data_IF_613573275009
#
_entry.id   IF_613573275009
#
_cell.length_a   1.000
_cell.length_b   1.000
_cell.length_c   1.000
_cell.angle_alpha   90.00
_cell.angle_beta   90.00
_cell.angle_gamma   90.00
#
_symmetry.space_group_name_H-M   'P 1'
#
loop_
_entity.id
_entity.type
_entity.pdbx_description
1 polymer ?
#
# COMPACT_ATOMS: atom_id res chain seq x y z
N UNK A 1 38.74 -14.72 45.58
CA UNK A 1 39.21 -13.54 44.31
C UNK A 1 38.77 -14.34 43.00
N UNK A 2 37.84 -14.85 42.45
CA UNK A 2 36.97 -13.65 42.25
C UNK A 2 35.61 -14.47 42.24
N UNK A 3 34.43 -14.21 43.05
CA UNK A 3 33.01 -15.31 42.68
C UNK A 3 32.63 -13.71 41.89
N UNK A 4 32.30 -13.41 40.68
CA UNK A 4 31.05 -12.29 39.83
C UNK A 4 31.58 -12.46 38.58
N UNK A 5 31.18 -13.96 37.71
CA UNK A 5 31.34 -14.11 36.40
C UNK A 5 30.07 -14.79 35.90
N UNK A 6 29.28 -15.40 36.87
CA UNK A 6 28.10 -16.39 36.18
C UNK A 6 26.52 -15.82 37.39
N UNK A 7 26.27 -14.50 37.11
CA UNK A 7 24.75 -14.43 37.12
C UNK A 7 25.01 -12.96 36.13
N UNK A 8 23.89 -13.10 35.36
CA UNK A 8 23.53 -12.31 33.98
C UNK A 8 23.57 -12.75 32.99
N UNK A 9 22.64 -14.56 32.73
CA UNK A 9 22.47 -15.14 31.49
C UNK A 9 21.20 -16.00 32.00
N UNK A 10 20.62 -15.64 32.49
CA UNK A 10 19.40 -16.69 32.93
C UNK A 10 18.12 -16.84 33.44
N UNK A 11 17.96 -14.86 33.45
CA UNK A 11 16.96 -14.89 34.11
C UNK A 11 15.86 -13.41 33.07
N UNK A 12 15.56 -13.53 31.91
CA UNK A 12 14.84 -13.09 30.71
C UNK A 12 13.71 -14.38 30.10
N UNK A 13 13.78 -15.38 30.72
CA UNK A 13 12.39 -16.47 30.17
C UNK A 13 11.74 -16.88 31.03
N UNK A 14 11.92 -16.58 32.36
CA UNK A 14 10.21 -16.48 32.80
C UNK A 14 10.02 -15.27 33.70
N UNK A 15 9.17 -14.53 33.19
CA UNK A 15 8.54 -13.89 33.64
C UNK A 15 7.51 -12.78 32.73
N UNK A 16 6.14 -13.16 31.80
CA UNK A 16 5.52 -13.18 31.41
C UNK A 16 4.04 -14.15 31.18
N UNK A 17 4.23 -14.66 32.25
CA UNK A 17 2.95 -15.74 32.55
C UNK A 17 2.15 -15.72 33.38
N UNK A 18 1.70 -14.01 33.75
CA UNK A 18 0.88 -14.03 35.13
C UNK A 18 0.84 -12.91 35.07
N UNK A 19 -0.30 -12.41 34.34
CA UNK A 19 -0.85 -11.20 34.37
C UNK A 19 -2.12 -11.29 33.21
N UNK A 20 -3.10 -12.31 34.10
CA UNK A 20 -4.36 -12.88 33.20
C UNK A 20 -5.21 -12.51 34.38
N UNK A 21 -6.12 -11.85 34.62
CA UNK A 21 -7.04 -11.95 35.48
C UNK A 21 -6.75 -10.09 35.77
N UNK A 22 -7.31 -8.91 35.16
CA UNK A 22 -7.77 -7.53 35.44
C UNK A 22 -8.15 -6.88 34.19
N UNK A 23 -8.31 -7.28 33.03
CA UNK A 23 -8.86 -6.67 31.54
C UNK A 23 -10.17 -7.10 31.10
N UNK A 24 -11.45 -7.33 31.99
CA UNK A 24 -12.41 -8.11 31.20
C UNK A 24 -13.41 -7.02 31.67
N UNK A 25 -13.37 -6.11 32.28
CA UNK A 25 -13.95 -4.49 31.95
C UNK A 25 -13.87 -3.66 31.18
N UNK A 26 -13.27 -3.53 30.34
CA UNK A 26 -12.59 -2.21 29.26
C UNK A 26 -13.02 -2.71 28.03
N UNK A 27 -13.21 -3.72 27.89
CA UNK A 27 -13.20 -4.33 25.82
C UNK A 27 -14.79 -3.76 25.65
N UNK A 28 -15.82 -3.43 26.60
CA UNK A 28 -17.32 -3.28 26.04
C UNK A 28 -17.27 -1.84 25.69
N UNK A 29 -16.49 -0.62 26.44
CA UNK A 29 -16.37 0.59 26.05
C UNK A 29 -15.02 1.18 25.00
N UNK A 30 -14.14 0.31 24.24
CA UNK A 30 -13.32 0.28 23.14
C UNK A 30 -14.05 -0.04 21.83
N UNK A 31 -15.35 -0.57 21.76
CA UNK A 31 -15.49 -1.12 20.75
C UNK A 31 -16.33 -0.34 20.02
N UNK A 32 -17.16 1.22 20.59
CA UNK A 32 -17.72 2.12 20.42
C UNK A 32 -16.97 3.03 20.04
N UNK A 33 -15.66 3.22 19.84
CA UNK A 33 -14.71 4.25 19.78
C UNK A 33 -14.24 4.31 17.90
N UNK A 34 -15.13 5.04 17.29
CA UNK A 34 -14.86 5.49 16.03
C UNK A 34 -13.37 6.41 15.73
N UNK A 35 -12.57 6.48 14.45
CA UNK A 35 -12.16 7.36 14.57
C UNK A 35 -12.36 8.62 13.37
N UNK A 36 -12.06 9.90 13.82
CA UNK A 36 -12.61 10.95 13.86
C UNK A 36 -11.55 11.71 12.96
N UNK A 37 -11.49 12.61 12.24
CA UNK A 37 -10.82 13.95 11.58
C UNK A 37 -11.48 14.99 12.51
N UNK A 38 -10.95 15.62 13.36
CA UNK A 38 -11.46 16.99 13.71
C UNK A 38 -11.14 17.89 13.80
N UNK A 39 -11.57 19.17 13.13
CA UNK A 39 -11.12 20.34 12.96
C UNK A 39 -11.33 21.34 13.55
N UNK A 40 -10.08 21.87 13.67
CA UNK A 40 -10.24 22.77 14.77
C UNK A 40 -9.95 24.09 14.30
N UNK A 41 -10.64 25.30 15.21
CA UNK A 41 -9.85 26.71 14.87
C UNK A 41 -8.62 27.19 15.42
N UNK A 42 -8.28 27.70 14.96
CA UNK A 42 -6.81 28.08 15.26
C UNK A 42 -6.59 28.91 16.98
N UNK A 43 -5.91 28.76 18.03
CA UNK A 43 -6.11 29.42 18.85
C UNK A 43 -5.69 31.05 19.06
N UNK A 44 -6.35 31.92 19.44
CA UNK A 44 -5.52 33.58 19.14
C UNK A 44 -4.79 33.45 20.24
N UNK A 45 -4.08 32.76 21.01
CA UNK A 45 -3.13 33.06 22.37
C UNK A 45 -2.53 31.77 22.53
N UNK A 46 -1.30 31.88 22.25
CA UNK A 46 -0.20 30.99 22.43
C UNK A 46 0.17 30.09 23.51
N UNK A 47 -0.10 29.14 23.90
CA UNK A 47 0.00 28.50 24.97
C UNK A 47 0.90 27.35 24.87
N UNK A 48 2.05 27.00 25.06
CA UNK A 48 3.21 25.99 24.49
C UNK A 48 2.29 24.94 23.99
N UNK A 49 2.36 24.47 22.52
CA UNK A 49 2.51 23.75 21.34
C UNK A 49 3.54 24.85 20.46
N UNK A 50 4.10 24.45 20.05
CA UNK A 50 5.27 24.92 18.79
C UNK A 50 5.19 24.89 17.56
N UNK A 51 3.17 24.82 17.44
CA UNK A 51 2.82 24.65 16.13
C UNK A 51 1.46 25.64 15.93
N UNK A 52 1.87 26.37 15.42
CA UNK A 52 0.92 27.50 15.02
C UNK A 52 -0.35 26.48 13.89
N UNK A 53 -0.09 25.42 13.86
CA UNK A 53 -0.59 25.34 12.34
C UNK A 53 -1.77 23.79 12.57
N UNK A 54 -2.10 23.59 14.01
CA UNK A 54 -3.14 22.51 14.29
C UNK A 54 -4.94 22.95 13.52
N UNK A 55 -4.92 22.78 12.53
CA UNK A 55 -6.32 23.00 12.01
C UNK A 55 -6.80 21.91 12.25
N UNK A 56 -6.40 20.65 12.30
CA UNK A 56 -6.98 19.46 12.53
C UNK A 56 -6.29 18.66 12.68
N UNK A 57 -6.88 17.42 13.55
CA UNK A 57 -5.95 15.81 14.18
C UNK A 57 -6.87 14.79 14.10
N UNK A 58 -6.25 13.66 14.62
CA UNK A 58 -7.41 12.50 14.06
C UNK A 58 -6.90 11.74 15.73
N UNK A 59 -8.40 11.43 16.22
CA UNK A 59 -8.48 10.87 17.66
C UNK A 59 -9.66 9.85 17.30
N UNK A 60 -9.21 8.79 18.02
CA UNK A 60 -10.34 7.40 18.16
C UNK A 60 -11.37 8.33 19.53
N UNK A 61 -12.22 8.28 19.00
CA UNK A 61 -13.62 9.08 19.93
C UNK A 61 -14.99 8.13 19.69
N UNK A 62 -15.61 7.80 20.68
CA UNK A 62 -17.14 7.51 20.69
C UNK A 62 -18.13 8.61 19.83
N UNK A 63 -19.22 8.10 19.53
CA UNK A 63 -19.90 9.36 18.77
C UNK A 63 -20.33 10.06 20.03
N UNK A 64 -20.75 10.04 21.11
CA UNK A 64 -20.79 10.94 22.65
C UNK A 64 -19.59 11.71 22.80
N UNK A 65 -18.55 11.38 22.59
CA UNK A 65 -17.56 11.69 22.82
C UNK A 65 -17.21 12.94 21.69
N UNK A 66 -17.48 12.73 20.69
CA UNK A 66 -17.37 13.96 19.48
C UNK A 66 -18.84 15.00 19.61
N UNK A 67 -20.05 14.12 20.18
CA UNK A 67 -20.91 15.34 20.19
C UNK A 67 -20.94 16.72 21.60
N UNK A 68 -19.90 16.00 22.35
CA UNK A 68 -18.78 16.80 23.54
C UNK A 68 -17.97 18.17 23.40
N UNK A 69 -17.32 17.23 22.08
CA UNK A 69 -16.38 18.15 21.46
C UNK A 69 -16.78 19.09 20.69
N UNK A 70 -17.84 18.96 20.14
CA UNK A 70 -18.99 19.83 18.92
C UNK A 70 -19.30 21.17 19.79
N UNK A 71 -19.37 21.24 21.40
CA UNK A 71 -19.80 22.20 22.57
C UNK A 71 -18.53 22.88 23.04
N UNK A 72 -17.63 22.96 22.33
CA UNK A 72 -16.22 23.29 22.84
C UNK A 72 -15.62 24.54 21.70
N UNK A 73 -15.40 25.65 22.47
CA UNK A 73 -15.26 27.14 21.43
C UNK A 73 -13.81 26.62 20.51
N UNK A 74 -14.18 27.41 19.08
CA UNK A 74 -13.16 26.64 18.04
C UNK A 74 -13.24 24.92 17.61
N UNK A 75 -14.13 24.42 18.13
CA UNK A 75 -14.19 23.17 17.42
C UNK A 75 -15.02 23.54 16.25
N UNK A 76 -14.84 22.90 15.07
CA UNK A 76 -15.27 23.44 13.53
C UNK A 76 -16.32 21.86 12.94
N UNK A 77 -15.39 21.14 12.81
CA UNK A 77 -16.60 19.83 12.31
C UNK A 77 -15.76 18.26 12.59
N UNK A 78 -16.38 17.35 12.70
CA UNK A 78 -15.79 16.01 13.29
C UNK A 78 -16.28 14.74 12.29
N UNK A 79 -15.35 14.50 11.34
CA UNK A 79 -15.80 13.70 10.43
C UNK A 79 -15.28 12.08 10.18
N UNK A 80 -16.67 11.20 10.53
CA UNK A 80 -15.88 9.27 10.95
C UNK A 80 -14.93 9.01 10.03
N UNK A 81 -13.87 8.43 9.80
CA UNK A 81 -12.96 7.99 9.33
C UNK A 81 -13.43 7.10 7.95
N UNK A 82 -13.49 7.29 6.90
CA UNK A 82 -13.60 6.31 5.56
C UNK A 82 -12.30 6.51 4.92
N UNK A 83 -11.85 4.71 4.55
CA UNK A 83 -10.61 4.26 4.50
C UNK A 83 -10.60 3.35 2.84
N UNK A 84 -9.70 3.81 2.14
CA UNK A 84 -9.43 3.64 0.54
C UNK A 84 -7.97 3.58 -0.01
N UNK A 85 -7.46 3.08 -1.37
CA UNK A 85 -6.20 3.32 -1.50
C UNK A 85 -5.72 3.49 -3.01
N UNK A 86 -4.41 3.24 -3.33
CA UNK A 86 -3.46 4.68 -3.74
C UNK A 86 -2.35 4.33 -5.19
N UNK A 87 -2.43 5.11 -6.58
CA UNK A 87 -1.71 4.74 -7.82
C UNK A 87 -0.50 5.65 -8.24
N UNK A 88 0.72 5.40 -9.53
CA UNK A 88 1.84 6.30 -9.74
C UNK A 88 1.96 6.75 -11.31
N UNK A 89 1.51 5.91 -12.22
CA UNK A 89 1.16 6.63 -13.72
C UNK A 89 0.38 7.84 -13.83
N UNK A 90 -0.53 8.33 -12.50
CA UNK A 90 -1.13 9.62 -12.33
C UNK A 90 -0.59 10.17 -11.35
N UNK A 91 0.41 9.90 -10.18
CA UNK A 91 0.42 9.69 -8.76
C UNK A 91 1.62 11.60 -8.87
N UNK A 92 2.31 11.72 -9.97
CA UNK A 92 2.85 13.21 -9.98
C UNK A 92 1.58 14.19 -10.47
N UNK A 93 1.14 13.73 -11.57
CA UNK A 93 0.16 14.78 -12.29
C UNK A 93 -0.97 15.19 -10.68
N UNK A 94 -1.48 14.02 -10.68
CA UNK A 94 -2.34 14.37 -8.96
C UNK A 94 -1.75 14.86 -7.96
N UNK A 95 -0.65 15.20 -7.58
CA UNK A 95 0.13 16.18 -6.85
C UNK A 95 0.27 17.37 -7.37
N UNK A 96 -0.01 17.17 -8.52
CA UNK A 96 0.09 18.81 -9.37
C UNK A 96 1.88 18.97 -10.03
N UNK A 97 2.68 17.80 -10.05
CA UNK A 97 3.77 17.97 -11.01
C UNK A 97 3.79 17.36 -11.95
N UNK A 98 3.77 18.64 -12.77
CA UNK A 98 3.41 18.45 -14.09
C UNK A 98 4.89 19.32 -14.82
N UNK A 99 5.22 18.77 -15.76
CA UNK A 99 6.31 18.99 -16.84
C UNK A 99 6.77 20.55 -17.06
N UNK A 100 7.63 21.13 -17.20
CA UNK A 100 7.87 22.38 -17.05
C UNK A 100 7.27 23.65 -16.36
N UNK A 101 6.54 23.08 -15.01
CA UNK A 101 6.17 23.80 -14.40
C UNK A 101 6.00 23.91 -12.89
N UNK A 102 5.86 24.56 -11.95
CA UNK A 102 5.85 24.80 -10.52
C UNK A 102 7.06 23.65 -9.99
N UNK A 103 6.90 22.86 -9.20
CA UNK A 103 8.15 22.50 -8.04
C UNK A 103 9.21 21.94 -8.70
N UNK A 104 8.64 20.76 -10.24
CA UNK A 104 9.74 20.07 -11.02
C UNK A 104 10.66 20.71 -11.56
N UNK A 105 10.01 22.15 -12.27
CA UNK A 105 10.51 23.61 -12.86
C UNK A 105 11.83 24.21 -11.98
N UNK A 106 11.02 24.39 -10.68
CA UNK A 106 11.84 25.16 -9.71
C UNK A 106 13.02 24.32 -8.87
N UNK A 107 12.79 22.95 -8.69
CA UNK A 107 13.66 21.80 -8.30
C UNK A 107 14.77 21.03 -9.22
N UNK A 108 14.64 21.88 -10.55
CA UNK A 108 15.32 20.90 -11.74
C UNK A 108 15.13 19.50 -11.73
N UNK A 109 13.93 18.87 -11.42
CA UNK A 109 13.50 17.32 -11.80
C UNK A 109 14.71 16.56 -11.04
N UNK A 110 15.18 16.88 -9.53
CA UNK A 110 16.36 16.20 -8.99
C UNK A 110 17.70 16.32 -9.09
N UNK A 111 18.00 17.08 -9.93
CA UNK A 111 19.37 16.80 -11.17
C UNK A 111 20.40 17.09 -9.66
N UNK A 112 21.08 16.01 -9.83
CA UNK A 112 22.44 16.45 -9.15
C UNK A 112 22.08 15.21 -7.36
N UNK A 113 20.69 15.47 -7.03
CA UNK A 113 20.60 14.56 -5.68
C UNK A 113 20.57 13.41 -5.88
N UNK A 114 21.69 12.54 -4.80
CA UNK A 114 21.43 10.96 -4.69
C UNK A 114 20.06 10.55 -3.51
N UNK A 115 19.46 9.97 -4.23
CA UNK A 115 18.33 9.26 -3.10
C UNK A 115 19.04 7.82 -2.82
N UNK A 116 19.52 7.78 -1.50
CA UNK A 116 19.59 6.23 -0.80
C UNK A 116 18.55 5.40 -0.94
N UNK A 117 18.40 4.21 -1.40
CA UNK A 117 17.21 3.78 -0.99
C UNK A 117 17.48 1.74 -0.47
N UNK A 118 17.15 1.97 0.79
CA UNK A 118 17.49 0.76 1.39
C UNK A 118 16.22 -0.31 1.21
N UNK A 119 16.59 -1.30 1.18
CA UNK A 119 15.05 -2.12 0.63
C UNK A 119 15.99 -3.53 -0.14
N UNK A 120 15.05 -4.11 -0.89
CA UNK A 120 15.13 -5.80 -1.71
C UNK A 120 16.41 -5.73 -2.58
N UNK A 121 16.45 -4.86 -2.94
CA UNK A 121 17.66 -4.31 -4.31
C UNK A 121 17.25 -3.83 -5.37
N UNK A 122 17.75 -3.23 -6.24
CA UNK A 122 17.58 -3.35 -7.82
C UNK A 122 17.20 -4.40 -8.93
N UNK A 123 16.55 -4.21 -9.79
CA UNK A 123 16.85 -4.67 -11.40
C UNK A 123 17.07 -3.78 -11.98
N UNK A 124 18.53 -3.83 -12.17
CA UNK A 124 18.95 -2.45 -13.02
C UNK A 124 18.76 -2.60 -14.25
N UNK A 125 18.22 -2.89 -15.47
CA UNK A 125 17.88 -3.09 -16.57
C UNK A 125 16.15 -2.38 -16.98
N UNK A 126 16.04 -2.41 -16.05
CA UNK A 126 14.41 -2.07 -16.07
C UNK A 126 14.84 -0.31 -16.98
N UNK A 127 13.89 0.17 -17.85
CA UNK A 127 13.89 1.48 -18.37
C UNK A 127 13.76 2.14 -17.69
N UNK A 128 13.12 2.19 -16.56
CA UNK A 128 12.84 3.57 -15.20
C UNK A 128 14.16 3.46 -14.59
N UNK A 129 15.63 3.09 -15.04
CA UNK A 129 16.78 3.02 -14.57
C UNK A 129 17.59 3.56 -15.72
N UNK A 130 17.12 3.73 -16.53
CA UNK A 130 18.27 4.33 -18.06
C UNK A 130 18.65 5.45 -17.49
N UNK A 131 19.53 5.95 -18.17
CA UNK A 131 20.34 7.49 -17.57
C UNK A 131 20.31 8.74 -18.95
N UNK A 132 19.30 8.49 -19.79
CA UNK A 132 18.92 9.81 -20.62
C UNK A 132 18.32 10.89 -19.77
N UNK A 133 19.42 11.76 -19.94
CA UNK A 133 19.02 13.01 -19.49
C UNK A 133 19.55 13.28 -18.28
N UNK A 134 20.16 12.63 -17.85
CA UNK A 134 21.02 12.43 -16.14
C UNK A 134 21.98 12.71 -16.52
N UNK A 135 22.66 13.63 -15.79
CA UNK A 135 24.16 14.87 -15.13
C UNK A 135 25.20 13.27 -14.98
N UNK A 136 26.55 13.25 -15.00
CA UNK A 136 26.97 12.55 -14.54
C UNK A 136 27.16 12.43 -12.79
N UNK A 137 27.44 11.57 -12.23
CA UNK A 137 27.23 11.45 -10.71
C UNK A 137 28.09 12.33 -9.86
N UNK A 138 27.91 13.50 -9.12
CA UNK A 138 28.50 14.37 -8.11
C UNK A 138 29.40 14.19 -8.09
N UNK A 139 30.46 15.16 -7.73
CA UNK A 139 32.21 14.74 -7.81
C UNK A 139 32.23 14.06 -6.33
N UNK A 140 31.44 14.41 -5.50
CA UNK A 140 31.34 14.36 -4.05
C UNK A 140 31.39 12.41 -3.40
N UNK A 141 30.36 12.01 -4.70
CA UNK A 141 29.74 10.62 -4.62
C UNK A 141 30.96 9.70 -4.15
N UNK A 142 31.14 9.05 -3.39
CA UNK A 142 32.30 7.76 -3.19
C UNK A 142 31.41 6.88 -2.99
N UNK A 143 30.60 6.09 -3.35
CA UNK A 143 29.65 5.18 -3.42
C UNK A 143 30.36 4.07 -4.35
N UNK A 144 30.23 2.42 -4.23
CA UNK A 144 30.84 1.39 -4.93
C UNK A 144 29.09 0.86 -5.80
N UNK A 145 29.54 0.13 -7.04
CA UNK A 145 28.70 -0.30 -7.46
C UNK A 145 29.03 -1.86 -7.21
N UNK A 146 28.45 -2.85 -6.58
CA UNK A 146 28.81 -4.66 -6.11
C UNK A 146 27.82 -5.58 -7.27
N UNK A 147 27.98 -5.36 -8.33
CA UNK A 147 27.49 -6.18 -9.88
C UNK A 147 28.33 -7.13 -10.32
N UNK A 148 28.34 -8.21 -10.59
CA UNK A 148 29.51 -9.10 -10.96
C UNK A 148 30.04 -8.62 -12.58
N UNK A 149 29.29 -7.82 -13.19
CA UNK A 149 29.82 -7.71 -14.60
C UNK A 149 29.57 -6.26 -14.86
N UNK A 150 28.26 -5.38 -14.50
CA UNK A 150 28.32 -3.61 -14.79
C UNK A 150 27.00 -3.51 -14.55
N UNK A 151 26.53 -2.90 -13.42
CA UNK A 151 24.98 -2.18 -13.43
C UNK A 151 24.70 -1.24 -13.23
N UNK A 152 25.63 0.05 -12.86
CA UNK A 152 25.70 1.08 -12.92
C UNK A 152 25.70 2.14 -13.73
N UNK A 153 25.09 3.02 -14.12
CA UNK A 153 25.10 4.41 -15.22
C UNK A 153 25.03 6.05 -14.36
N UNK A 154 24.84 6.50 -14.86
CA UNK A 154 24.59 7.94 -14.41
C UNK A 154 23.27 7.45 -13.71
N UNK A 155 22.37 6.98 -14.18
CA UNK A 155 21.40 6.84 -13.11
C UNK A 155 21.27 6.38 -11.50
N UNK A 156 21.39 4.75 -11.95
CA UNK A 156 21.83 3.79 -10.77
C UNK A 156 23.31 4.15 -10.57
N UNK A 157 23.96 4.96 -9.42
CA UNK A 157 25.29 5.82 -9.09
C UNK A 157 26.26 4.40 -8.35
N UNK A 158 24.81 3.53 -7.77
CA UNK A 158 25.98 2.66 -6.79
C UNK A 158 24.53 1.73 -6.13
N UNK A 159 25.16 0.40 -5.69
CA UNK A 159 24.51 -0.46 -5.62
C UNK A 159 25.43 -1.07 -4.62
N UNK A 160 24.85 -1.82 -3.19
CA UNK A 160 25.42 -2.21 -2.18
C UNK A 160 24.55 -3.34 -1.45
N UNK A 161 25.12 -4.55 -1.00
CA UNK A 161 24.39 -5.28 -0.49
C UNK A 161 24.72 -5.62 0.83
N UNK A 162 24.11 -6.14 2.16
CA UNK A 162 24.49 -6.28 3.36
C UNK A 162 23.95 -7.20 3.75
N UNK A 163 24.92 -8.60 4.07
CA UNK A 163 24.54 -9.92 4.48
C UNK A 163 23.92 -10.86 3.70
N UNK A 164 23.99 -12.53 3.45
CA UNK A 164 23.87 -13.54 2.86
C UNK A 164 23.56 -13.72 1.55
N UNK A 165 23.27 -12.35 0.67
CA UNK A 165 23.37 -12.41 -0.72
C UNK A 165 24.75 -11.89 -1.39
N UNK A 166 24.97 -12.56 -2.25
CA UNK A 166 26.27 -12.25 -3.40
C UNK A 166 25.82 -11.30 -4.58
N UNK A 167 24.83 -10.66 -4.26
CA UNK A 167 24.56 -9.34 -5.20
C UNK A 167 23.29 -8.46 -4.87
N UNK A 168 23.03 -7.14 -5.30
CA UNK A 168 22.26 -6.13 -4.97
C UNK A 168 20.77 -6.65 -6.11
N UNK A 169 20.92 -7.27 -6.82
CA UNK A 169 20.04 -7.75 -7.49
C UNK A 169 18.41 -7.96 -7.00
N UNK A 170 17.76 -7.24 -7.39
CA UNK A 170 16.02 -7.50 -6.71
C UNK A 170 15.45 -8.81 -7.14
N UNK A 171 15.67 -9.80 -6.34
CA UNK A 171 14.64 -10.85 -7.07
C UNK A 171 12.71 -10.63 -6.51
N UNK A 172 12.96 -10.11 -5.89
CA UNK A 172 10.98 -9.59 -5.09
C UNK A 172 11.11 -8.99 -5.91
N UNK A 173 10.96 -7.67 -5.83
CA UNK A 173 10.53 -6.67 -6.94
C UNK A 173 9.88 -5.41 -5.94
N UNK A 174 10.14 -5.53 -4.90
CA UNK A 174 10.00 -3.87 -3.72
C UNK A 174 10.99 -2.88 -3.62
N UNK A 175 12.17 -3.60 -3.90
CA UNK A 175 13.08 -2.17 -3.65
C UNK A 175 13.28 -1.82 -5.36
N UNK A 176 12.91 -2.52 -6.31
CA UNK A 176 12.55 -2.43 -7.96
C UNK A 176 11.82 -1.05 -7.89
N UNK A 177 10.30 -1.76 -7.58
CA UNK A 177 9.22 -0.84 -7.53
C UNK A 177 9.39 0.48 -6.65
N UNK A 178 10.20 0.76 -5.41
CA UNK A 178 10.59 1.70 -4.55
C UNK A 178 11.23 2.31 -5.13
N UNK A 179 12.23 1.92 -5.44
CA UNK A 179 13.36 3.24 -6.02
C UNK A 179 12.68 3.82 -7.92
N UNK A 180 12.26 3.18 -8.27
CA UNK A 180 11.21 3.52 -9.49
C UNK A 180 10.31 4.53 -9.27
N UNK A 181 9.28 4.66 -8.28
CA UNK A 181 8.49 5.64 -7.56
C UNK A 181 9.25 7.09 -7.16
N UNK A 182 10.05 6.58 -6.14
CA UNK A 182 11.15 7.77 -5.76
C UNK A 182 11.65 8.43 -6.96
N UNK A 183 12.05 8.15 -7.85
CA UNK A 183 13.41 8.44 -8.70
C UNK A 183 12.78 7.73 -10.06
N UNK A 184 12.28 6.82 -10.76
CA UNK A 184 12.27 6.50 -11.79
C UNK A 184 12.11 7.19 -13.14
N UNK A 185 13.19 7.55 -14.18
CA UNK A 185 12.85 8.47 -15.84
C UNK A 185 11.94 7.92 -15.84
N UNK A 186 11.65 8.63 -17.05
CA UNK A 186 10.77 8.94 -17.79
C UNK A 186 10.43 7.55 -18.66
N UNK A 187 9.10 6.91 -18.81
CA UNK A 187 8.97 5.59 -19.18
C UNK A 187 7.84 5.76 -20.04
N UNK A 188 7.68 5.88 -21.41
CA UNK A 188 6.81 5.95 -21.80
C UNK A 188 5.84 4.67 -22.51
N UNK A 189 4.65 4.48 -22.31
CA UNK A 189 3.81 3.43 -22.78
C UNK A 189 3.52 2.22 -21.60
N UNK A 190 3.87 2.61 -20.33
CA UNK A 190 3.89 1.91 -19.04
C UNK A 190 2.50 1.51 -18.56
N UNK A 191 1.88 0.65 -18.59
CA UNK A 191 1.51 -0.17 -18.22
C UNK A 191 0.90 -1.75 -17.93
N UNK A 192 -0.21 -2.25 -16.91
CA UNK A 192 -0.15 -3.34 -16.59
C UNK A 192 -1.62 -4.12 -16.85
N UNK A 193 -1.34 -4.96 -18.15
CA UNK A 193 -2.25 -5.67 -18.66
C UNK A 193 -3.54 -4.66 -19.48
N UNK A 194 -2.61 -3.54 -20.19
CA UNK A 194 -3.62 -2.60 -20.70
C UNK A 194 -4.06 -1.32 -19.80
N UNK A 195 -4.24 -1.56 -17.99
CA UNK A 195 -4.49 -1.01 -17.36
C UNK A 195 -3.52 0.44 -16.66
N UNK A 196 -4.06 1.86 -16.54
CA UNK A 196 -3.41 2.53 -16.05
C UNK A 196 -2.22 3.20 -17.19
N UNK A 197 -2.36 3.06 -18.50
CA UNK A 197 -1.27 3.41 -19.56
C UNK A 197 -1.46 4.78 -19.40
N UNK A 198 0.21 4.53 -19.26
CA UNK A 198 0.68 6.79 -19.32
C UNK A 198 2.01 6.65 -19.57
N UNK A 199 2.87 7.46 -19.14
CA UNK A 199 3.95 7.49 -18.63
C UNK A 199 4.16 7.04 -17.24
N UNK A 200 5.58 6.55 -16.85
CA UNK A 200 5.68 6.23 -15.56
C UNK A 200 6.88 7.27 -15.30
N UNK A 201 6.98 7.50 -14.06
CA UNK A 201 7.84 9.06 -13.86
C UNK A 201 7.63 8.41 -12.28
N UNK A 202 9.08 8.49 -11.76
CA UNK A 202 9.15 9.16 -10.47
C UNK A 202 9.03 10.37 -9.96
N UNK A 203 9.19 10.54 -8.76
CA UNK A 203 8.47 11.83 -7.86
C UNK A 203 9.96 13.07 -8.32
N UNK A 204 11.20 12.20 -8.06
CA UNK A 204 12.53 13.13 -8.65
C UNK A 204 13.19 12.38 -10.14
N UNK A 205 12.68 12.50 -11.34
CA UNK A 205 13.00 11.78 -12.39
C UNK A 205 14.56 11.96 -12.50
N UNK A 206 15.33 13.49 -12.54
CA UNK A 206 16.76 13.69 -12.91
C UNK A 206 17.47 13.21 -11.52
N UNK A 207 16.66 12.74 -10.53
CA UNK A 207 17.74 12.43 -9.05
C UNK A 207 18.76 10.89 -9.43
N UNK A 208 19.61 10.92 -8.86
CA UNK A 208 20.35 9.67 -9.17
C UNK A 208 20.08 9.01 -7.89
N UNK A 209 20.01 7.35 -7.84
CA UNK A 209 20.03 6.43 -7.10
C UNK A 209 21.41 5.74 -6.45
N UNK A 210 21.21 5.68 -5.16
CA UNK A 210 21.54 4.30 -4.48
C UNK A 210 21.13 3.59 -3.73
N UNK A 211 21.57 2.09 -4.04
CA UNK A 211 20.78 1.29 -3.89
C UNK A 211 21.34 0.32 -2.55
N UNK A 212 21.05 -0.11 -1.37
CA UNK A 212 21.30 -0.73 -0.24
C UNK A 212 20.49 -1.83 0.02
N UNK A 213 20.67 -2.97 -0.41
CA UNK A 213 20.19 -4.50 -0.25
C UNK A 213 20.34 -4.91 1.01
N UNK A 214 19.00 -4.88 2.17
CA UNK A 214 19.63 -4.76 3.47
C UNK A 214 18.54 -6.58 4.13
N UNK A 215 17.45 -7.26 2.96
CA UNK A 215 16.79 -8.23 3.04
C UNK A 215 16.54 -8.71 1.55
N UNK A 216 16.39 -10.31 1.57
CA UNK A 216 16.17 -10.90 0.54
C UNK A 216 14.52 -11.61 0.87
N UNK A 217 14.15 -11.37 1.77
CA UNK A 217 12.96 -12.15 2.18
C UNK A 217 11.81 -11.31 2.57
N UNK A 218 10.26 -11.81 2.49
CA UNK A 218 8.91 -10.97 2.49
C UNK A 218 8.76 -10.71 4.20
N UNK A 219 9.04 -9.78 4.34
CA UNK A 219 8.95 -8.98 5.44
C UNK A 219 7.08 -8.88 5.97
N UNK A 220 6.44 -10.05 6.29
CA UNK A 220 4.87 -9.66 6.64
C UNK A 220 4.38 -8.66 7.39
N UNK A 221 3.50 -8.04 7.11
CA UNK A 221 2.51 -7.22 8.25
C UNK A 221 1.87 -7.80 9.29
N UNK A 222 2.97 -7.47 10.60
CA UNK A 222 2.75 -8.01 11.82
C UNK A 222 1.77 -6.55 12.09
N UNK A 223 0.78 -6.58 12.89
CA UNK A 223 0.53 -5.75 13.64
C UNK A 223 1.25 -5.12 14.83
N UNK A 224 0.61 -3.65 15.14
CA UNK A 224 1.48 -2.99 16.09
C UNK A 224 2.61 -2.37 15.26
N UNK A 225 2.21 -1.05 14.60
CA UNK A 225 3.40 -0.98 12.96
C UNK A 225 3.40 0.02 12.87
N UNK A 226 3.44 1.14 13.89
CA UNK A 226 4.46 2.28 13.72
C UNK A 226 6.01 1.79 14.44
N UNK A 227 6.46 1.02 13.18
CA UNK A 227 8.13 1.02 13.63
C UNK A 227 9.04 2.23 13.51
N UNK A 228 8.40 3.33 12.77
CA UNK A 228 9.10 4.57 12.62
C UNK A 228 8.82 5.67 13.47
N UNK A 229 9.30 5.61 14.78
CA UNK A 229 8.35 6.14 15.51
C UNK A 229 9.44 7.74 16.36
N UNK A 230 10.94 7.44 15.64
CA UNK A 230 11.70 8.45 15.96
C UNK A 230 11.49 9.79 15.08
N UNK A 231 11.52 10.68 16.12
CA UNK A 231 11.27 12.52 15.70
C UNK A 231 11.60 12.60 14.66
N UNK A 232 13.40 12.64 14.40
CA UNK A 232 13.97 12.62 13.34
C UNK A 232 13.36 12.00 11.65
N UNK A 233 12.25 10.99 11.64
CA UNK A 233 12.67 10.35 10.70
C UNK A 233 11.10 10.99 10.00
N UNK A 234 11.10 11.34 8.84
CA UNK A 234 9.51 11.37 8.21
C UNK A 234 9.16 10.28 8.19
N UNK A 235 8.32 10.11 8.74
CA UNK A 235 6.51 8.65 8.58
C UNK A 235 6.06 9.43 7.78
N UNK A 236 5.79 8.48 6.39
CA UNK A 236 4.52 8.86 5.69
C UNK A 236 3.12 7.41 5.81
N UNK A 237 1.81 8.58 6.16
CA UNK A 237 1.36 7.40 5.71
C UNK A 237 0.30 7.57 4.30
N UNK A 238 -0.22 6.11 4.19
CA UNK A 238 -0.76 6.26 2.60
C UNK A 238 -2.03 6.77 2.12
N UNK A 239 -2.62 7.10 1.14
CA UNK A 239 -3.47 7.78 0.97
C UNK A 239 -4.01 7.81 -0.77
N UNK A 240 -4.79 7.77 -1.12
CA UNK A 240 -5.80 6.99 -2.35
C UNK A 240 -5.06 8.38 -3.39
N UNK A 241 -4.96 8.16 -4.26
CA UNK A 241 -5.54 8.76 -5.79
C UNK A 241 -7.07 9.18 -6.33
N UNK A 242 -7.40 9.93 -6.95
CA UNK A 242 -8.40 9.58 -8.25
C UNK A 242 -8.90 8.73 -9.28
N UNK A 243 -7.60 7.77 -9.22
CA UNK A 243 -7.64 6.48 -10.60
C UNK A 243 -8.32 4.91 -9.77
N UNK A 244 -8.98 4.68 -10.16
CA UNK A 244 -9.69 2.98 -9.88
C UNK A 244 -9.37 1.78 -11.00
N UNK A 245 -9.01 1.23 -11.16
CA UNK A 245 -8.92 0.14 -12.54
C UNK A 245 -10.10 -0.96 -11.87
N UNK A 246 -11.11 -0.35 -13.10
CA UNK A 246 -12.61 -0.74 -12.17
C UNK A 246 -12.78 -2.31 -12.96
N UNK A 247 -13.73 -3.11 -11.57
CA UNK A 247 -14.13 -4.11 -12.09
C UNK A 247 -15.37 -4.23 -11.66
N UNK A 248 -16.50 -4.41 -11.62
CA UNK A 248 -17.80 -4.40 -11.21
C UNK A 248 -18.82 -6.12 -11.20
N UNK A 249 -18.64 -6.24 -10.29
CA UNK A 249 -19.43 -7.23 -10.29
C UNK A 249 -21.21 -6.97 -9.94
N UNK A 250 -22.03 -8.30 -10.71
CA UNK A 250 -23.28 -7.93 -10.98
C UNK A 250 -24.17 -9.10 -10.66
N UNK A 251 -25.00 -8.88 -9.70
CA UNK A 251 -25.90 -10.08 -9.55
C UNK A 251 -27.18 -10.48 -10.36
N UNK A 252 -27.34 -11.57 -10.32
CA UNK A 252 -28.76 -11.75 -10.82
C UNK A 252 -30.05 -11.28 -10.44
N UNK A 253 -29.95 -10.59 -9.55
CA UNK A 253 -30.83 -9.69 -9.08
C UNK A 253 -31.03 -8.03 -9.56
N UNK A 254 -29.71 -7.98 -10.43
CA UNK A 254 -29.50 -6.38 -11.01
C UNK A 254 -28.56 -5.36 -10.14
N UNK A 255 -28.38 -5.81 -8.49
CA UNK A 255 -27.61 -5.61 -7.71
C UNK A 255 -26.51 -5.00 -8.30
N UNK A 256 -25.42 -3.87 -8.41
CA UNK A 256 -24.39 -3.52 -8.98
C UNK A 256 -23.01 -3.39 -7.54
N UNK A 257 -21.99 -3.72 -8.02
CA UNK A 257 -20.93 -3.82 -6.73
C UNK A 257 -19.83 -3.29 -7.60
N UNK A 258 -18.98 -2.36 -6.94
CA UNK A 258 -18.06 -1.40 -7.89
C UNK A 258 -16.51 -1.92 -6.68
N UNK A 259 -16.11 -2.82 -8.02
CA UNK A 259 -14.75 -3.34 -7.76
C UNK A 259 -13.53 -2.99 -8.44
N UNK A 260 -12.43 -3.34 -8.04
CA UNK A 260 -11.07 -2.92 -8.48
C UNK A 260 -10.30 -4.34 -8.98
N UNK A 261 -9.64 -4.47 -10.00
CA UNK A 261 -9.04 -5.96 -10.52
C UNK A 261 -7.84 -5.30 -11.26
N UNK A 262 -6.72 -5.50 -11.56
CA UNK A 262 -5.96 -5.24 -12.36
C UNK A 262 -5.93 -6.29 -14.16
N UNK A 263 -6.15 -7.64 -13.55
CA UNK A 263 -6.13 -7.97 -14.91
C UNK A 263 -7.78 -8.55 -14.86
N UNK A 264 -7.79 -7.83 -15.99
CA UNK A 264 -8.72 -7.84 -17.28
C UNK A 264 -8.69 -8.49 -18.47
N UNK A 265 -8.77 -9.71 -18.46
CA UNK A 265 -9.23 -10.59 -19.97
C UNK A 265 -10.17 -10.07 -21.08
N UNK A 266 -9.57 -9.59 -21.94
CA UNK A 266 -10.56 -8.80 -22.98
C UNK A 266 -11.50 -10.26 -23.61
N UNK A 267 -11.47 -11.00 -23.37
CA UNK A 267 -11.66 -12.72 -24.29
C UNK A 267 -12.51 -13.19 -22.72
N UNK A 268 -12.99 -12.42 -21.77
CA UNK A 268 -13.81 -13.13 -21.18
C UNK A 268 -15.22 -12.45 -20.84
N UNK A 269 -15.93 -13.72 -20.80
CA UNK A 269 -17.30 -13.48 -21.67
C UNK A 269 -18.46 -12.84 -19.98
N UNK A 270 -18.93 -11.77 -20.70
CA UNK A 270 -19.83 -10.69 -19.95
C UNK A 270 -21.13 -11.70 -19.28
N UNK A 271 -21.27 -12.89 -19.80
CA UNK A 271 -22.43 -13.75 -19.72
C UNK A 271 -22.39 -14.36 -17.42
N UNK A 272 -23.76 -14.28 -17.53
CA UNK A 272 -24.16 -14.57 -16.12
C UNK A 272 -23.63 -16.37 -15.95
N UNK A 273 -22.52 -16.23 -14.70
CA UNK A 273 -22.26 -17.76 -14.31
C UNK A 273 -22.60 -17.75 -12.86
N UNK A 274 -22.94 -19.49 -12.98
CA UNK A 274 -23.08 -19.64 -11.34
C UNK A 274 -22.28 -19.51 -10.38
N UNK A 275 -22.62 -18.83 -8.92
CA UNK A 275 -22.09 -18.24 -8.25
C UNK A 275 -22.02 -19.05 -7.12
N UNK A 276 -21.08 -19.26 -6.46
CA UNK A 276 -20.50 -20.16 -5.10
C UNK A 276 -19.94 -19.02 -4.11
N UNK A 277 -20.36 -19.28 -2.81
CA UNK A 277 -19.73 -18.88 -1.69
C UNK A 277 -18.46 -20.19 -0.96
N UNK A 278 -17.67 -19.80 -1.30
CA UNK A 278 -16.77 -20.91 -0.58
C UNK A 278 -16.75 -21.69 1.19
N UNK A 279 -17.19 -20.49 1.67
CA UNK A 279 -17.46 -20.67 2.86
C UNK A 279 -18.75 -21.80 3.78
N UNK A 280 -19.75 -21.87 2.45
CA UNK A 280 -21.14 -22.71 2.16
C UNK A 280 -20.21 -24.39 1.55
N UNK A 281 -19.60 -24.45 1.56
CA UNK A 281 -19.02 -25.56 0.67
C UNK A 281 -18.90 -26.71 1.91
N UNK A 282 -18.58 -26.49 3.45
CA UNK A 282 -18.46 -26.68 4.17
C UNK A 282 -18.37 -25.86 5.84
N UNK A 283 -19.71 -26.11 6.29
CA UNK A 283 -19.80 -25.58 7.71
C UNK A 283 -18.56 -25.95 8.55
N UNK A 284 -18.44 -26.86 9.03
CA UNK A 284 -17.31 -27.44 9.69
C UNK A 284 -15.56 -26.73 9.35
N UNK A 285 -15.63 -26.51 8.20
CA UNK A 285 -14.16 -25.86 7.62
C UNK A 285 -14.19 -24.78 7.43
N UNK A 286 -13.49 -23.76 8.68
CA UNK A 286 -13.16 -22.55 8.87
C UNK A 286 -12.38 -21.88 8.15
N UNK A 287 -11.66 -22.43 7.52
CA UNK A 287 -10.43 -22.03 6.05
C UNK A 287 -11.46 -21.97 4.70
N UNK A 288 -12.81 -22.40 4.19
CA UNK A 288 -13.12 -22.63 3.36
C UNK A 288 -13.38 -21.08 2.64
N UNK A 289 -14.04 -20.62 3.51
CA UNK A 289 -14.45 -18.72 3.48
C UNK A 289 -13.00 -18.06 2.97
N UNK A 290 -11.20 -18.79 3.29
CA UNK A 290 -10.52 -17.55 2.90
C UNK A 290 -10.21 -18.59 1.44
N UNK A 291 -10.68 -19.47 0.84
CA UNK A 291 -10.73 -19.95 0.05
C UNK A 291 -8.70 -21.00 -0.09
N UNK A 292 -8.65 -21.75 1.04
CA UNK A 292 -7.43 -22.36 1.13
C UNK A 292 -7.78 -23.31 -0.14
N UNK A 293 -6.22 -23.61 -0.43
CA UNK A 293 -6.29 -25.20 -1.00
C UNK A 293 -6.72 -26.29 -0.64
N UNK A 294 -6.71 -26.92 -0.05
CA UNK A 294 -7.11 -27.72 1.11
C UNK A 294 -8.50 -27.84 1.09
N UNK A 295 -9.23 -26.65 0.84
CA UNK A 295 -10.81 -26.37 1.36
C UNK A 295 -11.76 -26.69 0.01
N UNK A 296 -11.06 -26.28 -1.25
CA UNK A 296 -11.65 -26.38 -2.68
C UNK A 296 -11.60 -27.77 -3.18
N UNK A 297 -11.26 -29.22 -2.57
CA UNK A 297 -11.45 -30.15 -2.91
C UNK A 297 -12.61 -30.83 -3.94
N UNK A 298 -14.12 -30.17 -3.20
CA UNK A 298 -15.16 -30.21 -4.26
C UNK A 298 -15.71 -29.74 -5.33
N UNK A 299 -13.75 -30.04 -6.48
CA UNK A 299 -14.19 -29.61 -7.77
C UNK A 299 -15.66 -29.64 -8.63
N UNK A 300 -16.30 -30.36 -8.42
CA UNK A 300 -17.74 -30.63 -8.88
C UNK A 300 -18.79 -29.04 -8.89
N UNK A 301 -18.68 -28.91 -7.58
CA UNK A 301 -19.44 -27.46 -6.97
C UNK A 301 -18.85 -26.27 -7.56
N UNK A 302 -17.45 -26.34 -7.67
CA UNK A 302 -16.44 -24.91 -8.16
C UNK A 302 -16.65 -24.86 -9.44
N UNK A 303 -16.47 -26.11 -10.28
CA UNK A 303 -15.74 -26.14 -11.66
C UNK A 303 -16.99 -25.00 -12.44
N UNK A 304 -16.30 -23.89 -13.03
CA UNK A 304 -17.32 -23.42 -14.19
C UNK A 304 -17.85 -22.10 -13.31
N UNK A 305 -17.96 -22.22 -12.26
CA UNK A 305 -18.24 -21.06 -11.53
C UNK A 305 -17.53 -19.52 -11.14
N UNK A 306 -17.89 -18.93 -10.38
CA UNK A 306 -17.45 -17.73 -10.02
C UNK A 306 -17.77 -18.36 -8.46
N UNK A 307 -16.38 -18.04 -7.78
CA UNK A 307 -16.55 -18.33 -6.52
C UNK A 307 -16.09 -16.92 -5.72
N UNK A 308 -16.67 -16.36 -4.56
CA UNK A 308 -16.74 -15.98 -3.56
C UNK A 308 -15.69 -16.16 -2.57
N UNK A 309 -14.45 -15.63 -2.17
CA UNK A 309 -13.56 -15.88 -1.08
C UNK A 309 -13.27 -14.29 -0.56
N UNK A 310 -13.23 -14.74 0.66
CA UNK A 310 -12.86 -13.42 1.84
C UNK A 310 -11.20 -13.34 2.26
N UNK A 311 -10.79 -12.31 2.06
CA UNK A 311 -9.26 -11.72 2.50
C UNK A 311 -9.36 -12.15 3.88
N UNK A 312 -7.76 -12.51 3.82
CA UNK A 312 -6.98 -12.76 5.11
C UNK A 312 -6.50 -14.58 5.11
N UNK A 313 -6.14 -15.09 6.10
CA UNK A 313 -5.70 -16.45 6.49
C UNK A 313 -4.64 -16.95 5.13
N UNK A 314 -4.80 -16.50 3.85
CA UNK A 314 -3.65 -17.43 2.67
C UNK A 314 -3.27 -16.17 1.71
N UNK A 315 -2.36 -15.31 1.44
CA UNK A 315 -1.91 -14.54 0.68
C UNK A 315 -3.13 -14.57 -0.96
N UNK A 316 -3.49 -13.05 -1.06
CA UNK A 316 -5.10 -13.13 -1.73
C UNK A 316 -4.84 -13.56 -3.78
N UNK A 317 -3.28 -13.99 -4.17
CA UNK A 317 -3.33 -14.33 -5.32
C UNK A 317 -3.05 -15.86 -5.05
N UNK A 318 -2.56 -16.47 -3.93
CA UNK A 318 -2.59 -17.64 -3.89
C UNK A 318 -4.42 -17.94 -3.63
N UNK A 319 -5.41 -17.73 -3.17
CA UNK A 319 -6.55 -17.73 -3.15
C UNK A 319 -7.23 -17.83 -4.71
N UNK A 320 -6.93 -16.94 -5.50
CA UNK A 320 -7.05 -17.12 -7.31
C UNK A 320 -6.52 -18.29 -7.54
N UNK A 321 -5.13 -18.68 -7.40
CA UNK A 321 -4.64 -20.03 -7.63
C UNK A 321 -5.40 -21.50 -7.28
N UNK A 322 -6.04 -21.41 -6.05
CA UNK A 322 -6.70 -22.25 -5.64
C UNK A 322 -7.55 -22.47 -6.17
N UNK A 323 -8.59 -21.12 -6.53
CA UNK A 323 -9.84 -21.25 -7.31
C UNK A 323 -9.63 -21.79 -8.65
N UNK A 324 -8.84 -21.54 -9.57
CA UNK A 324 -8.30 -21.73 -10.82
C UNK A 324 -7.83 -23.24 -10.78
N UNK A 325 -7.44 -23.83 -9.89
CA UNK A 325 -6.60 -25.10 -10.03
C UNK A 325 -8.48 -25.84 -9.34
N UNK A 326 -9.05 -25.48 -8.76
CA UNK A 326 -10.32 -26.31 -8.30
C UNK A 326 -11.54 -25.68 -9.27
N UNK A 327 -11.38 -25.38 -10.64
CA UNK A 327 -11.89 -25.40 -12.05
C UNK A 327 -13.05 -24.60 -12.10
N UNK A 328 -12.64 -23.27 -10.89
CA UNK A 328 -13.46 -21.89 -11.29
C UNK A 328 -12.89 -20.93 -12.18
N UNK A 329 -13.93 -20.33 -12.62
CA UNK A 329 -14.47 -19.67 -13.86
C UNK A 329 -13.33 -18.14 -13.52
N UNK A 330 -14.48 -17.67 -12.42
CA UNK A 330 -13.75 -16.18 -12.05
C UNK A 330 -13.75 -16.09 -10.52
N UNK A 331 -13.33 -15.36 -9.80
CA UNK A 331 -13.37 -14.77 -8.03
C UNK A 331 -13.95 -14.02 -7.52
N UNK A 332 -14.73 -13.46 -6.91
CA UNK A 332 -14.89 -12.35 -6.29
C UNK A 332 -14.28 -12.25 -4.93
N UNK A 333 -13.08 -11.47 -4.56
CA UNK A 333 -12.27 -11.37 -3.29
C UNK A 333 -13.03 -10.41 -2.62
N UNK A 334 -13.84 -10.99 -1.06
CA UNK A 334 -14.48 -9.88 -0.41
C UNK A 334 -13.40 -9.63 0.91
N UNK A 335 -13.33 -8.20 1.04
CA UNK A 335 -12.25 -7.11 2.08
C UNK A 335 -12.80 -8.07 3.66
N UNK A 336 -12.21 -7.85 4.62
CA UNK A 336 -12.43 -8.21 5.89
C UNK A 336 -12.78 -7.03 6.48
N UNK A 337 -13.12 -6.85 7.38
CA UNK A 337 -14.33 -5.30 8.15
C UNK A 337 -12.88 -4.60 8.63
N UNK A 338 -11.73 -5.33 8.66
CA UNK A 338 -10.51 -4.41 8.99
C UNK A 338 -9.96 -3.24 8.06
N UNK A 339 -9.69 -4.61 6.79
CA UNK A 339 -9.46 -3.33 5.53
C UNK A 339 -11.13 -2.59 4.72
N UNK A 340 -12.12 -3.23 5.84
CA UNK A 340 -13.42 -1.82 5.15
C UNK A 340 -13.99 -1.60 3.41
N UNK A 341 -13.69 -0.83 3.22
CA UNK A 341 -13.64 -0.16 1.98
C UNK A 341 -12.33 -0.53 1.11
N UNK A 342 -10.96 -0.58 1.66
CA UNK A 342 -9.72 -0.64 0.94
C UNK A 342 -9.51 -1.57 -0.15
N UNK A 343 -9.93 -1.43 -1.41
CA UNK A 343 -10.25 -2.90 -1.86
C UNK A 343 -8.98 -2.37 -3.42
N UNK A 344 -7.94 -3.47 -3.76
CA UNK A 344 -6.63 -3.48 -4.18
C UNK A 344 -6.88 -3.67 -5.47
N UNK A 345 -6.25 -3.32 -7.05
CA UNK A 345 -6.06 -3.79 -8.38
C UNK A 345 -5.44 -5.17 -8.63
N UNK A 346 -5.67 -6.04 -8.05
CA UNK A 346 -4.96 -7.18 -7.87
C UNK A 346 -4.57 -7.51 -9.49
N UNK A 347 -3.34 -8.11 -9.52
CA UNK A 347 -3.65 -8.98 -11.00
C UNK A 347 -3.06 -10.67 -9.96
N UNK A 348 -4.87 -10.76 -10.30
CA UNK A 348 -5.11 -12.03 -9.69
C UNK A 348 -4.76 -13.26 -10.85
N UNK A 349 -4.23 -14.50 -11.01
CA UNK A 349 -4.33 -15.60 -12.25
C UNK A 349 -5.59 -15.76 -12.85
N UNK A 350 -6.64 -15.48 -12.54
CA UNK A 350 -7.93 -15.72 -13.03
C UNK A 350 -8.61 -14.39 -12.85
N UNK A 351 -10.05 -14.22 -14.06
CA UNK A 351 -10.59 -13.14 -13.64
C UNK A 351 -11.05 -12.85 -12.30
N UNK A 352 -11.18 -11.41 -11.95
CA UNK A 352 -11.57 -11.53 -10.39
C UNK A 352 -11.72 -9.83 -10.44
N UNK A 353 -12.71 -9.92 -8.87
CA UNK A 353 -13.06 -8.34 -8.69
C UNK A 353 -12.78 -8.25 -6.94
N UNK A 354 -12.00 -7.17 -6.86
CA UNK A 354 -11.99 -7.01 -4.88
C UNK A 354 -13.01 -6.30 -5.08
N UNK A 355 -14.09 -6.58 -3.75
CA UNK A 355 -15.39 -5.79 -3.25
C UNK A 355 -14.67 -5.34 -1.55
N UNK A 356 -15.89 -4.14 -1.59
CA UNK A 356 -15.66 -3.77 -0.13
C UNK A 356 -16.34 -4.80 0.91
N UNK A 357 -16.08 -5.09 2.80
CA UNK A 357 -16.73 -5.57 3.06
C UNK A 357 -17.87 -5.38 3.45
N UNK A 358 -18.31 -4.28 3.67
CA UNK A 358 -20.14 -3.92 3.37
C UNK A 358 -20.50 -4.40 2.07
N UNK A 359 -20.21 -4.17 0.80
CA UNK A 359 -20.56 -4.73 -0.32
C UNK A 359 -21.00 -6.40 -0.55
N UNK A 360 -19.26 -7.60 0.01
CA UNK A 360 -19.08 -8.43 0.47
C UNK A 360 -20.47 -8.90 1.32
N UNK A 361 -21.13 -8.32 2.01
CA UNK A 361 -22.37 -8.70 3.46
C UNK A 361 -23.10 -9.31 2.27
N UNK A 362 -23.51 -7.91 1.28
CA UNK A 362 -24.73 -8.10 0.49
C UNK A 362 -24.52 -8.87 -0.83
N UNK A 363 -23.58 -9.39 -1.25
CA UNK A 363 -23.45 -10.37 -1.94
C UNK A 363 -23.56 -11.36 -1.43
N UNK A 364 -23.24 -12.15 -0.22
CA UNK A 364 -23.33 -13.19 0.76
C UNK A 364 -24.91 -13.25 0.62
N UNK A 365 -25.63 -12.19 1.07
CA UNK A 365 -26.80 -12.33 1.44
C UNK A 365 -27.78 -12.40 0.59
N UNK A 366 -27.38 -12.17 -1.04
CA UNK A 366 -27.96 -12.30 -2.21
C UNK A 366 -27.75 -13.95 -2.21
N UNK A 367 -26.68 -14.31 -2.45
CA UNK A 367 -26.43 -16.29 -2.35
C UNK A 367 -27.44 -16.75 -1.46
N UNK A 368 -27.62 -16.08 -0.28
CA UNK A 368 -28.55 -17.08 0.59
C UNK A 368 -29.93 -16.72 0.43
N UNK A 369 -30.42 -15.80 -0.45
CA UNK A 369 -31.68 -15.34 -1.02
C UNK A 369 -32.40 -16.48 -2.25
N UNK A 370 -31.44 -16.85 -2.59
CA UNK A 370 -31.76 -17.80 -4.39
C UNK A 370 -31.41 -18.83 -3.75
N UNK A 371 -31.73 -19.63 -4.78
CA UNK A 371 -31.40 -21.61 -4.85
C UNK A 371 -30.47 -21.83 -6.11
N UNK A 372 -30.44 -20.74 -7.04
CA UNK A 372 -29.48 -20.55 -8.22
C UNK A 372 -28.80 -19.24 -8.00
N UNK A 373 -27.92 -18.84 -7.07
CA UNK A 373 -27.49 -17.67 -7.14
C UNK A 373 -26.34 -17.12 -8.82
N UNK A 374 -26.61 -16.08 -9.90
CA UNK A 374 -25.83 -16.41 -10.20
C UNK A 374 -25.15 -14.89 -10.62
N UNK A 375 -23.40 -14.44 -11.33
CA UNK A 375 -22.80 -12.93 -11.03
C UNK A 375 -22.49 -13.03 -12.61
N UNK A 376 -22.08 -11.99 -12.88
CA UNK A 376 -20.79 -11.84 -13.46
C UNK A 376 -20.04 -10.21 -13.11
N UNK A 377 -18.49 -10.40 -14.20
CA UNK A 377 -18.14 -9.28 -13.85
C UNK A 377 -17.71 -8.80 -15.21
N UNK A 378 -18.05 -7.00 -14.78
CA UNK A 378 -17.72 -6.36 -16.31
C UNK A 378 -16.41 -5.79 -15.71
N UNK A 379 -15.77 -5.76 -16.79
CA UNK A 379 -14.44 -5.13 -16.56
C UNK A 379 -14.48 -3.84 -17.59
N UNK A 380 -13.94 -2.86 -17.16
CA UNK A 380 -14.51 -1.26 -17.07
C UNK A 380 -12.97 -0.50 -17.41
N UNK A 381 -11.74 -1.04 -17.52
CA UNK A 381 -10.33 -0.62 -17.18
C UNK A 381 -10.05 0.60 -16.16
N UNK A 382 -9.18 1.37 -16.92
CA UNK A 382 -8.27 2.27 -16.01
C UNK A 382 -9.91 3.63 -16.05
N UNK A 383 -10.04 4.36 -14.85
CA UNK A 383 -10.97 5.66 -14.57
C UNK A 383 -10.41 6.75 -13.60
N UNK A 384 -10.48 7.61 -14.33
CA UNK A 384 -9.97 8.52 -13.27
C UNK A 384 -10.93 9.68 -12.86
N UNK A 385 -11.16 10.28 -11.83
CA UNK A 385 -12.03 11.62 -11.47
C UNK A 385 -12.51 10.70 -10.49
N UNK A 386 -12.16 10.15 -9.99
CA UNK A 386 -12.83 9.48 -8.48
C UNK A 386 -13.13 10.81 -7.18
N UNK A 387 -14.04 11.33 -6.96
CA UNK A 387 -14.41 12.57 -6.40
C UNK A 387 -14.34 11.74 -4.46
N UNK A 388 -13.63 10.78 -4.17
CA UNK A 388 -13.80 10.16 -3.16
C UNK A 388 -12.26 10.49 -2.48
N UNK A 389 -11.33 11.12 -3.44
CA UNK A 389 -9.83 10.87 -3.01
C UNK A 389 -9.49 12.09 -3.09
N UNK A 390 -7.85 12.36 -2.36
CA UNK A 390 -7.46 11.13 -1.14
C UNK A 390 -8.25 11.03 0.02
N UNK A 391 -8.14 9.38 0.41
CA UNK A 391 -8.74 9.15 1.54
C UNK A 391 -7.68 8.07 1.97
N UNK A 392 -7.32 8.01 3.26
CA UNK A 392 -5.73 6.97 4.02
C UNK A 392 -6.43 5.41 4.12
N UNK A 393 -5.60 4.65 3.30
CA UNK A 393 -5.48 3.61 3.24
C UNK A 393 -6.13 2.97 4.70
N UNK A 394 -6.28 1.58 4.79
CA UNK A 394 -7.03 0.79 5.87
C UNK A 394 -5.60 0.15 6.41
N UNK A 395 -4.26 -0.38 5.72
CA UNK A 395 -3.21 -0.78 5.74
C UNK A 395 -1.95 0.49 6.95
N UNK A 396 -2.64 1.35 6.47
CA UNK A 396 -1.62 2.82 6.84
C UNK A 396 -1.85 2.73 8.12
N UNK A 397 -0.50 2.21 8.95
CA UNK A 397 -0.22 2.49 10.05
C UNK A 397 -0.88 3.46 10.88
N UNK A 398 -1.21 3.68 12.16
CA UNK A 398 -1.81 4.74 13.03
C UNK A 398 -0.94 5.07 14.11
N UNK A 399 -1.12 6.07 14.54
CA UNK A 399 -0.41 6.75 15.60
C UNK A 399 -1.28 6.56 16.48
N UNK A 400 -1.24 6.77 17.95
CA UNK A 400 -0.02 7.68 18.28
C UNK A 400 1.57 7.17 18.54
N UNK A 401 2.12 7.86 18.69
CA UNK A 401 3.81 7.53 18.42
C UNK A 401 3.99 6.80 20.38
N UNK A 402 4.41 5.50 20.20
CA UNK A 402 4.75 4.72 21.61
C UNK A 402 6.12 5.24 22.03
N UNK A 403 7.10 5.04 21.32
CA UNK A 403 8.20 5.35 21.54
C UNK A 403 8.54 6.74 22.01
N UNK A 404 8.14 7.79 21.71
CA UNK A 404 7.91 9.48 21.78
C UNK A 404 5.97 9.69 22.19
N UNK A 405 5.90 9.43 23.54
CA UNK A 405 4.55 10.31 23.66
C UNK A 405 4.52 11.57 23.81
N UNK A 406 3.92 12.33 22.64
CA UNK A 406 3.55 13.42 22.53
C UNK A 406 3.82 14.32 21.06
N UNK A 407 4.58 13.37 20.56
CA UNK A 407 5.20 13.77 18.70
C UNK A 407 4.04 12.63 18.19
N UNK A 408 3.07 13.40 17.40
CA UNK A 408 2.06 13.08 16.36
C UNK A 408 2.92 11.93 15.21
N UNK A 409 2.37 11.20 14.79
CA UNK A 409 2.96 9.99 13.74
C UNK A 409 1.54 9.68 13.09
N UNK A 410 1.37 9.15 12.06
CA UNK A 410 2.68 9.81 10.94
C UNK A 410 2.57 11.26 10.61
N UNK A 411 3.25 12.22 10.05
CA UNK A 411 3.32 13.12 9.90
C UNK A 411 3.13 13.66 8.48
N UNK A 412 3.07 12.99 7.37
CA UNK A 412 2.05 13.56 6.04
C UNK A 412 1.68 12.30 5.34
N UNK A 413 0.68 12.33 4.69
CA UNK A 413 0.18 11.16 3.69
C UNK A 413 0.84 11.48 2.17
N UNK A 414 0.76 10.29 1.79
CA UNK A 414 1.20 10.44 0.09
C UNK A 414 0.58 9.41 -0.20
N UNK A 415 0.59 9.02 -1.81
CA UNK A 415 0.07 7.93 -2.32
C UNK A 415 1.05 6.63 -2.36
N UNK A 416 0.14 5.46 -2.50
CA UNK A 416 0.83 4.21 -1.97
C UNK A 416 0.10 2.44 -2.34
N UNK A 417 -0.81 2.45 -3.59
CA UNK A 417 -1.39 1.24 -3.24
C UNK A 417 -2.48 0.78 -4.73
N UNK A 418 -1.53 0.06 -5.30
CA UNK A 418 -2.28 0.06 -6.86
C UNK A 418 -1.30 0.90 -8.15
N UNK A 419 -0.16 1.60 -6.80
CA UNK A 419 1.13 2.71 -7.42
C UNK A 419 1.72 1.64 -8.76
N UNK A 420 1.28 1.71 -10.14
CA UNK A 420 2.31 1.21 -11.54
C UNK A 420 3.96 2.03 -11.05
N UNK A 421 5.14 0.93 -10.82
CA UNK A 421 5.92 1.41 -11.20
C UNK A 421 7.04 0.11 -11.61
N UNK A 422 8.39 0.26 -11.76
CA UNK A 422 9.01 -0.69 -12.36
C UNK A 422 8.70 -2.11 -11.54
N UNK A 423 8.92 -3.39 -12.00
CA UNK A 423 9.18 -4.64 -11.64
C UNK A 423 9.98 -5.34 -12.67
N UNK A 424 10.91 -6.15 -11.67
CA UNK A 424 11.69 -6.98 -12.14
C UNK A 424 11.71 -7.94 -13.17
N UNK A 425 10.41 -8.44 -13.68
CA UNK A 425 10.03 -8.80 -14.77
C UNK A 425 8.77 -8.55 -15.73
N UNK A 426 9.01 -8.93 -16.97
CA UNK A 426 8.19 -8.38 -18.13
C UNK A 426 6.50 -9.43 -17.72
N UNK A 427 5.59 -8.65 -18.14
CA UNK A 427 4.28 -9.67 -17.91
C UNK A 427 4.08 -10.61 -18.75
N UNK A 428 4.68 -10.69 -20.41
CA UNK A 428 4.44 -11.35 -21.27
C UNK A 428 5.48 -12.40 -20.53
N UNK A 429 6.61 -12.66 -19.41
CA UNK A 429 7.68 -13.69 -19.17
C UNK A 429 6.72 -14.31 -18.43
N UNK A 430 5.78 -13.22 -17.29
CA UNK A 430 4.76 -13.92 -16.47
C UNK A 430 3.60 -14.52 -17.02
N UNK A 431 2.79 -14.73 -18.00
CA UNK A 431 2.31 -15.11 -18.49
C UNK A 431 2.60 -16.42 -19.49
N UNK A 432 3.54 -16.73 -19.63
CA UNK A 432 4.46 -17.58 -20.58
C UNK A 432 4.72 -18.67 -19.84
N UNK A 433 5.26 -18.61 -18.48
CA UNK A 433 5.92 -19.36 -17.74
C UNK A 433 5.76 -19.92 -16.70
N UNK A 434 4.08 -20.01 -16.69
CA UNK A 434 3.18 -19.74 -15.29
C UNK A 434 4.25 -19.65 -13.59
N UNK A 435 5.09 -18.72 -14.32
CA UNK A 435 6.06 -18.47 -12.64
C UNK A 435 4.58 -17.93 -11.86
N UNK A 436 4.69 -18.45 -10.79
CA UNK A 436 3.92 -18.67 -9.75
C UNK A 436 3.52 -17.39 -9.31
N UNK A 437 2.19 -16.64 -9.71
CA UNK A 437 1.78 -15.62 -9.29
C UNK A 437 1.63 -15.11 -7.67
N UNK A 438 2.10 -15.76 -6.99
CA UNK A 438 2.17 -15.97 -6.03
C UNK A 438 3.35 -14.89 -5.21
N UNK A 439 4.22 -13.85 -6.54
CA UNK A 439 5.15 -13.23 -5.62
C UNK A 439 4.83 -11.67 -6.15
N UNK A 440 3.57 -11.72 -7.19
CA UNK A 440 3.28 -9.79 -7.27
C UNK A 440 2.66 -9.56 -6.77
N UNK A 441 2.92 -8.91 -5.40
CA UNK A 441 2.43 -8.02 -4.67
C UNK A 441 2.25 -6.70 -5.00
N UNK A 442 1.30 -5.81 -5.58
CA UNK A 442 1.74 -4.42 -5.62
C UNK A 442 2.38 -3.76 -4.97
N UNK A 443 3.28 -3.64 -4.31
CA UNK A 443 4.31 -2.92 -3.15
C UNK A 443 3.32 -1.74 -2.63
N UNK A 444 2.81 -1.83 -1.51
CA UNK A 444 2.35 -0.78 -0.78
C UNK A 444 3.40 -0.10 -0.36
N UNK A 445 4.61 0.24 -0.97
CA UNK A 445 5.99 0.97 -0.53
C UNK A 445 5.64 2.12 -1.20
N UNK A 446 5.77 3.29 0.19
CA UNK A 446 5.28 4.46 0.24
C UNK A 446 7.44 5.39 0.34
N UNK A 447 7.56 5.40 -0.69
CA UNK A 447 9.00 6.47 -0.59
C UNK A 447 8.60 8.16 -1.44
N UNK A 448 8.12 9.04 -0.43
CA UNK A 448 9.01 10.09 -0.80
C UNK A 448 9.29 11.17 -1.40
N UNK A 449 8.01 12.17 -0.88
CA UNK A 449 8.14 13.32 -1.89
C UNK A 449 9.42 14.10 -1.30
N UNK A 450 10.04 13.84 -0.39
CA UNK A 450 10.94 14.66 0.64
C UNK A 450 12.32 14.84 -0.08
N UNK A 451 12.62 14.13 -1.48
CA UNK A 451 13.73 13.82 -2.19
C UNK A 451 13.91 15.18 -3.10
N UNK A 452 12.41 15.84 -3.16
CA UNK A 452 12.30 16.95 -3.97
C UNK A 452 12.08 18.16 -2.74
N UNK A 453 12.10 17.90 -1.48
CA UNK A 453 11.84 19.42 -1.30
C UNK A 453 13.45 20.15 -0.46
N UNK A 454 14.60 19.24 -0.55
CA UNK A 454 15.57 19.56 -0.35
C UNK A 454 16.43 19.96 -2.14
N UNK A 455 15.86 20.36 -2.85
CA UNK A 455 16.35 20.58 -4.05
C UNK A 455 15.90 22.49 -3.77
N UNK A 456 14.89 22.24 -3.58
CA UNK A 456 14.48 23.77 -3.27
C UNK A 456 15.30 25.19 -2.13
N UNK A 457 15.91 24.30 -1.70
CA UNK A 457 16.03 24.74 -0.27
C UNK A 457 17.71 24.37 -0.08
N UNK A 458 18.60 24.40 -1.19
CA UNK A 458 20.15 23.50 -0.24
C UNK A 458 20.56 24.28 1.05
N UNK A 459 20.17 24.98 1.46
CA UNK A 459 20.66 25.42 3.01
C UNK A 459 19.78 25.13 4.03
N UNK A 460 18.67 24.15 3.67
CA UNK A 460 17.87 23.76 4.56
C UNK A 460 18.08 21.69 5.49
N UNK A 461 18.10 22.39 6.90
CA UNK A 461 18.38 21.09 7.68
C UNK A 461 17.27 19.91 6.66
N UNK A 462 17.60 18.69 7.90
CA UNK A 462 16.74 17.28 7.67
C UNK A 462 15.14 18.34 7.92
N UNK A 463 15.20 18.66 9.32
CA UNK A 463 14.50 19.52 10.15
C UNK A 463 13.00 20.45 9.66
N UNK A 464 14.44 21.30 8.98
CA UNK A 464 13.69 22.49 8.13
C UNK A 464 13.24 22.21 7.12
N UNK A 465 13.52 20.85 6.27
CA UNK A 465 12.72 20.12 5.36
C UNK A 465 11.02 19.80 5.63
N UNK A 466 11.33 19.33 6.65
CA UNK A 466 9.78 18.77 7.04
C UNK A 466 9.21 19.90 7.58
N UNK A 467 9.49 21.04 8.28
CA UNK A 467 8.69 22.01 8.57
C UNK A 467 7.95 22.82 6.86
N UNK A 468 8.78 23.01 6.09
CA UNK A 468 7.86 23.68 4.67
C UNK A 468 6.57 23.81 4.47
N UNK A 469 5.84 22.27 4.41
CA UNK A 469 4.76 21.90 3.98
C UNK A 469 3.91 22.29 4.56
N UNK A 470 3.83 23.06 5.35
CA UNK A 470 2.85 24.15 6.25
C UNK A 470 2.57 25.71 5.99
N UNK A 471 3.93 26.03 4.73
CA UNK A 471 3.72 27.57 4.73
C UNK A 471 3.66 27.63 3.19
N UNK A 472 2.84 26.87 2.87
CA UNK A 472 2.23 27.82 1.16
C UNK A 472 0.75 27.73 1.19
N UNK A 473 0.11 28.52 1.77
CA UNK A 473 -1.47 28.96 1.51
C UNK A 473 -1.68 30.45 1.73
#
# INVERSE_FOLDING_TARGET
MDSNFMFILSLICILNFHFLETFANETQEESKLETYIVHVEAPETQIFTQSEDLKSFAARLSPDEVKEMEKKPGFVSALPEKVLPLHTTHSPNFLGLNQNMGFWRDSNYGKGVIIGVLDTGIFPDHPSFNDEGMPPPPAKWKGKCEFNVTSCNNKLIGARFFQRDNTPLDEDGHGTHTASTAAGNFVKGANLFGNANGTAVGMAPLAHLAIYKLFSRKLGPYNFSVAHEAPWILTVGASTIDRMIRATAVLGNNELFEGESAFQPMDFSSAFLPLVYAGMLNSSDLYAQYCFPESLNKTDVIRGKIVVCESGGIERIAKGQAVKDAGGTAMILVNSERYGNTIAAEAHVLPATQLSYADGLKVKAYINSTLNPVAKILFKGTLIGDDRAPVVAAFSSRGPNFASPGILKPDILGPGLNILAAWPVSWKTILKQNLHLTSYQVPQCLVLISAGLRLCSKARTPTGLQLPLSRQS
#
